data_IF_517548985822
#
_entry.id   IF_517548985822
#
_cell.length_a   1.000
_cell.length_b   1.000
_cell.length_c   1.000
_cell.angle_alpha   90.00
_cell.angle_beta   90.00
_cell.angle_gamma   90.00
#
_symmetry.space_group_name_H-M   'P 1'
#
loop_
_entity.id
_entity.type
_entity.pdbx_description
1 polymer ?
#
# COMPACT_ATOMS: atom_id res chain seq x y z
N UNK A 1 23.42 -39.40 13.99
CA UNK A 1 23.66 -38.19 14.02
C UNK A 1 24.48 -37.30 12.65
N UNK A 2 23.29 -36.41 12.12
CA UNK A 2 23.87 -35.83 11.04
C UNK A 2 23.26 -34.30 11.14
N UNK A 3 23.56 -33.36 11.41
CA UNK A 3 24.13 -31.91 11.04
C UNK A 3 24.81 -31.34 9.68
N UNK A 4 24.72 -32.12 9.12
CA UNK A 4 25.26 -32.19 7.79
C UNK A 4 24.73 -30.84 6.82
N UNK A 5 23.45 -30.34 6.76
CA UNK A 5 22.33 -30.03 5.96
C UNK A 5 22.31 -28.79 5.31
N UNK A 6 22.88 -27.54 6.76
CA UNK A 6 22.02 -26.30 6.20
C UNK A 6 23.47 -25.63 5.67
N UNK A 7 24.63 -26.07 5.54
CA UNK A 7 25.58 -25.08 4.84
C UNK A 7 25.77 -24.57 3.61
N UNK A 8 25.33 -24.99 2.77
CA UNK A 8 25.07 -25.47 1.06
C UNK A 8 24.32 -24.03 0.86
N UNK A 9 23.75 -23.61 1.66
CA UNK A 9 22.83 -22.18 1.01
C UNK A 9 23.22 -20.84 1.45
N UNK A 10 24.40 -20.77 1.91
CA UNK A 10 25.28 -19.79 2.10
C UNK A 10 25.78 -18.67 1.41
N UNK A 11 25.90 -19.09 0.28
CA UNK A 11 26.94 -18.40 -0.70
C UNK A 11 26.66 -18.38 -2.34
N UNK A 12 25.73 -18.18 -2.22
CA UNK A 12 24.65 -17.29 -3.43
C UNK A 12 24.90 -16.14 -3.62
N UNK A 13 25.64 -15.85 -4.68
CA UNK A 13 26.20 -14.37 -4.82
C UNK A 13 24.65 -13.34 -4.82
N UNK A 14 24.65 -12.46 -4.17
CA UNK A 14 23.40 -11.51 -3.82
C UNK A 14 23.27 -10.48 -5.19
N UNK A 15 22.13 -11.14 -6.35
CA UNK A 15 22.17 -11.01 -7.47
C UNK A 15 21.60 -9.87 -7.33
N UNK A 16 21.88 -8.91 -8.67
CA UNK A 16 21.14 -7.63 -8.53
C UNK A 16 19.76 -7.22 -8.83
N UNK A 17 19.33 -8.13 -8.69
CA UNK A 17 17.28 -8.17 -8.42
C UNK A 17 16.74 -7.11 -8.26
N UNK A 18 17.22 -6.37 -6.85
CA UNK A 18 16.89 -5.25 -6.20
C UNK A 18 16.62 -3.61 -7.19
N UNK A 19 17.40 -3.66 -8.65
CA UNK A 19 17.78 -2.43 -8.97
C UNK A 19 16.61 -2.41 -10.22
N UNK A 20 16.59 -3.34 -11.12
CA UNK A 20 15.50 -3.55 -12.17
C UNK A 20 14.15 -3.48 -11.42
N UNK A 21 13.84 -4.03 -10.04
CA UNK A 21 12.46 -3.53 -10.12
C UNK A 21 12.11 -2.36 -9.16
N UNK A 22 13.24 -1.21 -8.63
CA UNK A 22 13.02 -0.06 -8.44
C UNK A 22 12.95 0.96 -9.54
N UNK A 23 13.55 0.71 -10.92
CA UNK A 23 13.87 1.31 -12.03
C UNK A 23 12.42 1.22 -12.65
N UNK A 24 11.69 0.08 -12.77
CA UNK A 24 10.40 -0.34 -13.37
C UNK A 24 9.53 0.74 -12.44
N UNK A 25 9.60 0.62 -11.36
CA UNK A 25 8.80 1.33 -10.37
C UNK A 25 8.54 2.93 -10.50
N UNK A 26 9.89 3.34 -10.64
CA UNK A 26 9.96 5.05 -10.67
C UNK A 26 9.71 5.10 -12.11
N UNK A 27 9.86 4.90 -13.05
CA UNK A 27 9.38 4.87 -14.57
C UNK A 27 7.56 4.94 -14.36
N UNK A 28 6.69 3.77 -13.77
CA UNK A 28 5.56 3.69 -13.62
C UNK A 28 5.00 5.24 -12.79
N UNK A 29 5.74 4.86 -12.05
CA UNK A 29 5.47 6.41 -10.73
C UNK A 29 5.29 7.61 -11.93
N UNK A 30 6.42 7.76 -12.16
CA UNK A 30 6.66 8.91 -13.00
C UNK A 30 5.50 9.01 -14.15
N UNK A 31 5.18 8.03 -14.52
CA UNK A 31 4.19 7.70 -15.83
C UNK A 31 3.11 8.24 -15.14
N UNK A 32 2.60 7.85 -14.28
CA UNK A 32 1.34 7.75 -13.87
C UNK A 32 1.18 9.23 -13.23
N UNK A 33 2.06 10.05 -12.67
CA UNK A 33 1.94 11.42 -12.43
C UNK A 33 1.88 12.10 -13.62
N UNK A 34 2.76 11.82 -14.46
CA UNK A 34 2.75 12.94 -16.02
C UNK A 34 1.21 12.83 -16.11
N UNK A 35 0.80 11.68 -16.54
CA UNK A 35 -0.28 11.02 -16.69
C UNK A 35 -1.49 11.95 -16.26
N UNK A 36 -1.94 11.90 -14.77
CA UNK A 36 -2.77 12.60 -13.93
C UNK A 36 -2.71 14.00 -14.17
N UNK A 37 -0.92 14.98 -14.30
CA UNK A 37 -0.99 15.98 -14.01
C UNK A 37 -1.80 17.14 -15.92
N UNK A 38 -1.40 15.55 -16.99
CA UNK A 38 -1.98 15.97 -18.52
C UNK A 38 -3.41 16.13 -18.10
N UNK A 39 -4.31 15.02 -17.79
CA UNK A 39 -5.36 14.97 -17.41
C UNK A 39 -6.04 15.99 -17.03
N UNK A 40 -5.48 16.46 -15.70
CA UNK A 40 -5.71 17.59 -14.91
C UNK A 40 -5.94 18.91 -16.01
N UNK A 41 -4.97 19.19 -16.49
CA UNK A 41 -4.73 20.41 -17.26
C UNK A 41 -5.97 19.84 -18.39
N UNK A 42 -5.86 18.75 -19.34
CA UNK A 42 -7.08 18.96 -20.06
C UNK A 42 -8.10 19.08 -19.96
N UNK A 43 -8.54 18.48 -18.68
CA UNK A 43 -9.42 18.46 -17.76
C UNK A 43 -10.34 19.64 -17.81
N UNK A 44 -9.60 20.75 -17.50
CA UNK A 44 -9.83 22.50 -17.44
C UNK A 44 -10.07 22.64 -18.90
N UNK A 45 -10.30 22.11 -19.81
CA UNK A 45 -10.14 23.21 -21.33
C UNK A 45 -12.22 22.08 -22.16
N UNK A 46 -12.15 21.38 -20.75
CA UNK A 46 -13.79 20.48 -21.29
C UNK A 46 -14.37 21.25 -20.57
N UNK A 47 -15.28 22.28 -21.50
CA UNK A 47 -16.59 22.70 -21.08
C UNK A 47 -17.85 22.06 -21.29
N UNK A 48 -17.58 20.63 -20.82
CA UNK A 48 -19.34 19.68 -20.93
C UNK A 48 -19.49 20.06 -18.98
N UNK A 49 -20.31 20.24 -18.70
CA UNK A 49 -21.14 20.12 -17.26
C UNK A 49 -21.63 18.39 -17.20
N UNK A 50 -20.65 18.16 -15.93
CA UNK A 50 -21.20 16.52 -16.10
C UNK A 50 -22.83 16.06 -15.58
N UNK A 51 -23.48 14.73 -16.34
CA UNK A 51 -24.53 14.63 -15.53
C UNK A 51 -24.27 14.23 -14.37
N UNK A 52 -25.54 14.54 -13.35
CA UNK A 52 -25.47 14.42 -12.10
C UNK A 52 -25.29 12.64 -11.71
N UNK A 53 -26.12 11.87 -12.99
CA UNK A 53 -25.85 10.26 -13.62
C UNK A 53 -24.36 10.17 -13.21
N UNK A 54 -23.58 10.86 -13.83
CA UNK A 54 -22.18 10.26 -13.80
C UNK A 54 -21.56 10.73 -12.42
N UNK A 55 -21.67 12.14 -11.95
CA UNK A 55 -20.78 11.94 -10.69
C UNK A 55 -21.47 10.96 -9.65
N UNK A 56 -22.54 10.74 -9.57
CA UNK A 56 -23.00 9.31 -8.81
C UNK A 56 -22.54 8.03 -9.08
N UNK A 57 -22.76 7.95 -10.34
CA UNK A 57 -21.66 6.44 -10.77
C UNK A 57 -20.40 6.41 -10.42
N UNK A 58 -19.26 7.88 -10.41
CA UNK A 58 -17.97 7.99 -10.01
C UNK A 58 -17.95 7.75 -8.57
N UNK A 59 -18.74 8.85 -8.03
CA UNK A 59 -18.53 8.72 -6.70
C UNK A 59 -19.12 7.56 -5.76
N UNK A 60 -20.27 6.69 -6.51
CA UNK A 60 -20.37 5.45 -5.84
C UNK A 60 -19.14 4.46 -5.79
N UNK A 61 -18.47 4.28 -7.14
CA UNK A 61 -17.35 3.80 -7.05
C UNK A 61 -16.01 3.98 -6.27
N UNK A 62 -15.74 5.15 -6.18
CA UNK A 62 -15.04 5.79 -5.13
C UNK A 62 -15.27 4.98 -3.65
N UNK A 63 -16.66 5.53 -3.07
CA UNK A 63 -17.47 4.82 -1.95
C UNK A 63 -16.60 3.27 -1.43
N UNK A 64 -17.39 2.48 -2.79
CA UNK A 64 -17.17 1.11 -2.68
C UNK A 64 -15.74 0.28 -2.63
N UNK A 65 -15.00 1.46 -3.74
CA UNK A 65 -13.78 0.98 -3.30
C UNK A 65 -12.73 1.06 -2.29
N UNK A 66 -13.29 2.38 -1.69
CA UNK A 66 -12.83 2.84 -0.50
C UNK A 66 -13.40 2.03 0.84
N UNK A 67 -14.40 1.80 0.95
CA UNK A 67 -15.12 0.30 1.56
C UNK A 67 -14.22 -0.74 1.92
N UNK A 68 -14.12 -1.51 0.45
CA UNK A 68 -13.22 -2.66 -0.06
C UNK A 68 -12.39 -2.44 0.57
N UNK A 69 -11.20 -1.46 0.67
CA UNK A 69 -10.03 -0.64 1.20
C UNK A 69 -9.90 -0.85 2.44
N UNK A 70 -10.82 -0.50 2.97
CA UNK A 70 -10.87 -0.46 4.73
C UNK A 70 -10.95 -1.65 4.92
N UNK A 71 -11.84 -2.59 4.79
CA UNK A 71 -12.05 -4.03 4.97
C UNK A 71 -10.85 -4.84 4.45
N UNK A 72 -10.40 -4.25 3.54
CA UNK A 72 -9.18 -5.62 3.11
C UNK A 72 -7.92 -4.78 4.38
N UNK A 73 -7.67 -3.38 4.51
CA UNK A 73 -6.77 -3.28 5.68
C UNK A 73 -6.94 -4.11 7.40
N UNK A 74 -8.64 -3.53 8.00
CA UNK A 74 -8.79 -4.40 8.79
C UNK A 74 -8.72 -5.90 8.92
N UNK A 75 -8.99 -6.92 7.74
CA UNK A 75 -9.15 -8.11 7.93
C UNK A 75 -8.79 -8.62 7.09
N UNK A 76 -7.12 -8.50 6.99
CA UNK A 76 -6.11 -9.02 6.19
C UNK A 76 -6.20 -10.82 6.00
N UNK A 77 -6.63 -11.47 7.02
CA UNK A 77 -7.01 -12.94 6.80
C UNK A 77 -8.24 -13.70 5.79
N UNK A 78 -9.21 -12.37 5.81
CA UNK A 78 -10.26 -12.99 4.73
C UNK A 78 -10.18 -12.44 3.64
N UNK A 79 -9.56 -11.41 2.93
CA UNK A 79 -9.57 -11.48 1.58
C UNK A 79 -8.17 -11.92 0.90
N UNK A 80 -7.80 -13.16 1.87
CA UNK A 80 -6.66 -13.51 1.01
C UNK A 80 -6.88 -15.11 0.48
N UNK A 81 -8.26 -15.17 1.59
CA UNK A 81 -8.94 -16.84 1.06
C UNK A 81 -9.69 -16.87 -0.04
N UNK A 82 -10.53 -15.36 -0.06
CA UNK A 82 -11.42 -15.22 -1.30
C UNK A 82 -10.49 -14.89 -2.60
N UNK A 83 -9.25 -14.34 -2.90
CA UNK A 83 -8.48 -14.34 -3.80
C UNK A 83 -7.35 -15.58 -4.02
N UNK A 84 -7.45 -16.43 -3.12
CA UNK A 84 -6.88 -17.26 -3.15
C UNK A 84 -7.55 -18.64 -4.01
N UNK A 85 -9.17 -18.18 -4.11
CA UNK A 85 -10.19 -19.31 -4.26
C UNK A 85 -10.71 -18.83 -5.85
N UNK A 86 -10.57 -17.44 -6.23
CA UNK A 86 -10.05 -16.32 -7.45
C UNK A 86 -9.38 -16.47 -8.16
N UNK A 87 -8.42 -16.56 -8.05
CA UNK A 87 -7.03 -16.90 -8.65
C UNK A 87 -6.46 -18.33 -8.87
N UNK A 88 -6.47 -18.91 -9.96
CA UNK A 88 -5.90 -19.99 -10.29
C UNK A 88 -5.09 -21.13 -9.48
N UNK A 89 -5.07 -21.63 -8.51
CA UNK A 89 -4.36 -23.05 -7.89
C UNK A 89 -2.96 -22.76 -7.74
N UNK A 90 -2.81 -21.53 -7.47
CA UNK A 90 -0.99 -21.41 -7.41
C UNK A 90 -0.87 -21.61 -5.33
N UNK A 91 -0.78 -22.32 -5.42
CA UNK A 91 0.28 -23.47 -3.92
C UNK A 91 0.65 -22.00 -3.02
N UNK A 92 -0.53 -21.56 -2.15
CA UNK A 92 0.12 -21.04 -0.99
C UNK A 92 1.27 -21.90 -0.58
N UNK A 93 2.34 -22.10 -0.56
CA UNK A 93 3.04 -22.62 -0.49
C UNK A 93 2.74 -23.12 1.31
N UNK A 94 2.35 -24.12 1.25
CA UNK A 94 2.44 -25.34 2.36
C UNK A 94 3.72 -24.64 3.06
N UNK A 95 4.23 -23.89 3.72
CA UNK A 95 5.40 -24.02 4.75
C UNK A 95 4.93 -25.14 5.93
N UNK A 96 5.25 -26.34 5.29
CA UNK A 96 5.50 -27.41 6.15
C UNK A 96 6.13 -27.27 7.25
N UNK A 97 6.08 -26.70 8.07
CA UNK A 97 6.08 -27.59 9.39
C UNK A 97 7.36 -28.28 9.81
N UNK A 98 8.20 -28.27 9.27
CA UNK A 98 9.88 -28.55 9.07
C UNK A 98 11.29 -27.94 9.63
N UNK A 99 10.94 -26.11 9.55
CA UNK A 99 11.65 -25.41 10.54
C UNK A 99 11.39 -25.61 11.88
N UNK A 100 12.92 -25.98 12.44
CA UNK A 100 12.67 -25.66 13.81
C UNK A 100 12.22 -24.52 14.29
N UNK A 101 11.66 -23.91 14.61
CA UNK A 101 11.30 -22.37 14.77
C UNK A 101 10.00 -22.75 15.84
N UNK A 102 9.92 -23.70 17.07
CA UNK A 102 8.99 -23.89 17.88
C UNK A 102 9.06 -23.09 19.00
N UNK A 103 9.81 -21.53 19.07
CA UNK A 103 9.26 -20.48 19.92
C UNK A 103 9.50 -19.11 19.15
N UNK A 104 8.97 -19.25 17.53
CA UNK A 104 8.76 -17.87 17.02
C UNK A 104 7.21 -17.01 17.37
N UNK A 105 7.22 -16.34 18.44
CA UNK A 105 5.96 -15.12 18.47
C UNK A 105 5.66 -14.87 17.21
N UNK A 106 4.47 -14.99 16.91
CA UNK A 106 3.69 -14.41 15.45
C UNK A 106 3.04 -13.06 15.91
N UNK A 107 3.51 -12.17 15.63
CA UNK A 107 2.63 -10.14 16.06
C UNK A 107 1.99 -10.35 14.27
N UNK A 108 0.50 -10.22 14.47
CA UNK A 108 0.09 -10.52 13.07
C UNK A 108 0.31 -11.60 12.12
N UNK A 109 0.95 -10.98 10.75
CA UNK A 109 1.54 -11.84 9.69
C UNK A 109 2.96 -11.94 9.63
N UNK A 110 3.85 -11.32 10.46
CA UNK A 110 4.95 -11.34 10.59
C UNK A 110 5.85 -12.21 11.86
N UNK A 111 6.79 -12.64 11.68
CA UNK A 111 7.47 -13.09 12.95
C UNK A 111 8.12 -12.45 13.59
N UNK A 112 8.02 -12.23 15.12
CA UNK A 112 8.89 -10.91 15.96
C UNK A 112 9.88 -10.41 15.45
N UNK A 113 10.26 -10.07 14.38
CA UNK A 113 11.64 -9.30 14.34
C UNK A 113 11.85 -7.66 14.68
N UNK A 114 13.14 -7.46 15.08
CA UNK A 114 13.18 -6.05 15.49
C UNK A 114 12.98 -4.88 14.43
N UNK A 115 13.28 -5.45 13.42
CA UNK A 115 13.12 -5.01 12.03
C UNK A 115 12.10 -4.33 11.68
N UNK A 116 10.79 -5.04 12.57
CA UNK A 116 9.55 -4.33 12.16
C UNK A 116 8.84 -3.33 12.67
N UNK A 117 9.59 -2.91 13.83
CA UNK A 117 8.93 -2.17 14.85
C UNK A 117 8.68 -0.92 14.30
N UNK A 118 9.52 -0.27 13.32
CA UNK A 118 9.48 0.70 12.19
C UNK A 118 7.79 0.78 11.95
N UNK A 119 7.63 -0.18 11.65
CA UNK A 119 6.08 -0.64 10.70
C UNK A 119 4.93 -0.35 11.80
N UNK A 120 5.04 0.07 12.88
CA UNK A 120 3.66 -0.86 13.69
C UNK A 120 3.73 0.81 14.88
N UNK A 121 2.48 1.10 15.15
CA UNK A 121 2.13 2.02 15.60
C UNK A 121 1.89 1.27 17.11
N UNK A 122 2.08 1.93 18.30
CA UNK A 122 1.21 1.56 19.80
C UNK A 122 0.34 2.51 19.97
N UNK A 123 -0.82 1.63 19.78
CA UNK A 123 -1.68 2.47 20.56
C UNK A 123 -2.42 2.04 21.49
N UNK A 124 -2.78 2.24 22.98
CA UNK A 124 -3.72 1.68 23.80
C UNK A 124 -2.91 0.00 23.94
N UNK A 125 -1.55 0.14 24.23
CA UNK A 125 -1.07 -1.74 24.32
C UNK A 125 -1.40 -2.07 22.87
N UNK A 126 -1.75 -1.97 22.27
CA UNK A 126 -2.40 -2.84 20.96
C UNK A 126 -1.30 -2.06 19.53
N UNK A 127 -1.07 -3.34 19.15
CA UNK A 127 0.32 -2.75 18.11
C UNK A 127 -0.81 -3.13 16.73
N UNK A 128 -0.55 -1.43 15.87
CA UNK A 128 -1.46 -1.81 14.34
C UNK A 128 -0.14 -1.54 13.12
N UNK A 129 -0.81 -1.72 12.18
CA UNK A 129 0.44 -1.73 11.11
C UNK A 129 -0.17 0.00 10.86
N UNK A 130 1.26 1.04 10.29
CA UNK A 130 0.79 2.18 10.55
C UNK A 130 0.44 2.09 8.74
N UNK A 131 0.89 1.43 7.99
CA UNK A 131 0.31 1.72 6.43
C UNK A 131 -1.24 0.70 6.06
N UNK A 132 -1.94 0.19 7.38
CA UNK A 132 -2.82 -0.36 7.05
C UNK A 132 -3.99 0.78 7.93
N UNK A 133 -2.92 1.15 8.83
CA UNK A 133 -3.74 2.51 9.62
C UNK A 133 -4.16 3.95 8.24
N UNK A 134 -3.05 3.89 8.11
CA UNK A 134 -2.80 5.11 6.93
C UNK A 134 -4.10 5.19 6.17
N UNK A 135 -4.34 3.85 5.50
CA UNK A 135 -5.46 3.35 4.09
C UNK A 135 -6.53 3.46 4.89
N UNK A 136 -6.66 2.85 6.14
CA UNK A 136 -8.44 2.53 6.25
C UNK A 136 -8.59 4.28 7.00
N UNK A 137 -8.01 5.04 7.07
CA UNK A 137 -8.02 6.94 7.42
C UNK A 137 -8.56 7.08 5.92
N UNK A 138 -7.66 7.06 4.91
CA UNK A 138 -7.59 7.65 3.85
C UNK A 138 -8.80 7.15 2.65
N UNK A 139 -9.49 5.77 3.28
CA UNK A 139 -10.38 5.36 2.87
C UNK A 139 -11.73 6.11 3.37
N UNK A 140 -11.53 6.63 4.72
CA UNK A 140 -13.04 7.02 5.51
C UNK A 140 -12.97 8.21 4.35
N UNK A 141 -11.84 9.39 4.08
CA UNK A 141 -11.64 10.25 3.63
C UNK A 141 -12.13 10.36 1.94
N UNK A 142 -11.68 9.03 1.33
CA UNK A 142 -12.79 8.31 0.18
C UNK A 142 -13.87 8.27 0.07
N UNK A 143 -14.80 7.68 1.00
CA UNK A 143 -16.35 7.33 1.52
C UNK A 143 -16.94 8.87 1.31
N UNK A 144 -15.96 9.73 2.08
CA UNK A 144 -16.48 10.93 2.27
C UNK A 144 -16.29 11.68 0.82
N UNK A 145 -15.56 11.91 0.17
CA UNK A 145 -15.79 12.45 -1.22
C UNK A 145 -16.69 11.58 -2.17
N UNK A 146 -16.50 10.01 -2.18
CA UNK A 146 -17.44 9.82 -2.83
C UNK A 146 -18.89 10.32 -2.55
N UNK A 147 -19.58 10.45 -1.07
CA UNK A 147 -20.67 10.73 -0.63
C UNK A 147 -21.05 12.50 -1.06
N UNK A 148 -19.15 13.11 -1.33
CA UNK A 148 -20.36 14.82 -1.62
C UNK A 148 -20.21 14.37 -3.07
N UNK A 149 -19.59 13.57 -4.09
CA UNK A 149 -19.90 13.90 -5.45
C UNK A 149 -21.04 13.46 -5.70
N UNK A 150 -22.14 12.30 -4.77
CA UNK A 150 -23.30 12.12 -5.05
C UNK A 150 -24.52 12.70 -4.81
N UNK A 151 -23.89 13.37 -3.59
CA UNK A 151 -24.73 14.81 -3.19
C UNK A 151 -24.41 16.02 -4.05
N UNK A 152 -24.01 15.68 -4.96
CA UNK A 152 -23.72 17.23 -5.58
C UNK A 152 -22.67 18.43 -4.91
N UNK A 153 -22.43 18.07 -3.77
CA UNK A 153 -21.95 18.96 -2.49
C UNK A 153 -20.48 19.07 -2.55
N UNK A 154 -19.66 18.46 -3.86
CA UNK A 154 -18.01 18.71 -4.44
C UNK A 154 -18.47 20.25 -4.70
N UNK A 155 -16.97 21.12 -4.68
CA UNK A 155 -16.88 22.08 -4.85
C UNK A 155 -16.97 22.23 -6.38
N UNK A 156 -17.91 22.53 -7.53
CA UNK A 156 -18.31 22.79 -8.38
C UNK A 156 -17.88 24.03 -8.73
N UNK A 157 -16.95 24.62 -9.03
CA UNK A 157 -16.78 25.47 -10.27
C UNK A 157 -15.88 26.42 -10.05
N UNK A 158 -14.88 26.64 -10.79
CA UNK A 158 -13.93 27.59 -10.77
C UNK A 158 -12.53 27.31 -10.92
N UNK A 159 -11.30 28.34 -10.92
CA UNK A 159 -9.91 28.09 -11.09
C UNK A 159 -9.52 27.27 -9.90
N UNK A 160 -10.43 27.14 -8.09
CA UNK A 160 -9.61 26.29 -6.92
C UNK A 160 -10.12 24.58 -7.61
N UNK A 161 -10.94 24.37 -8.43
CA UNK A 161 -10.88 22.93 -9.26
C UNK A 161 -9.79 22.21 -9.52
N UNK A 162 -8.77 23.30 -10.08
CA UNK A 162 -7.50 22.83 -10.60
C UNK A 162 -6.59 22.56 -9.40
N UNK A 163 -6.42 23.79 -8.70
CA UNK A 163 -5.23 23.36 -7.60
C UNK A 163 -5.58 22.68 -6.41
N UNK A 164 -6.65 22.01 -6.18
CA UNK A 164 -7.41 21.21 -5.26
C UNK A 164 -7.04 19.86 -6.22
N UNK A 165 -7.21 19.43 -7.42
CA UNK A 165 -6.82 18.33 -8.12
C UNK A 165 -5.47 18.19 -8.29
N UNK A 166 -4.27 19.54 -8.33
CA UNK A 166 -3.33 19.48 -8.61
C UNK A 166 -2.91 18.79 -7.16
N UNK A 167 -3.22 19.64 -6.02
CA UNK A 167 -3.20 19.26 -4.79
C UNK A 167 -3.27 17.95 -4.21
N UNK A 168 -4.48 17.40 -4.46
CA UNK A 168 -4.61 15.83 -4.42
C UNK A 168 -3.81 15.11 -5.07
N UNK A 169 -3.83 14.91 -6.45
CA UNK A 169 -2.62 14.47 -7.35
C UNK A 169 -1.51 14.29 -6.72
N UNK A 170 -0.62 15.45 -6.42
CA UNK A 170 0.89 15.61 -5.61
C UNK A 170 0.98 15.04 -4.82
N UNK A 171 -0.29 15.23 -3.70
CA UNK A 171 -0.36 14.68 -2.54
C UNK A 171 -0.56 12.97 -2.15
N UNK A 172 -1.37 12.34 -3.44
CA UNK A 172 -1.18 10.97 -3.92
C UNK A 172 -0.33 10.03 -3.90
N UNK A 173 0.60 11.23 -5.52
CA UNK A 173 1.98 10.65 -5.73
C UNK A 173 3.06 10.83 -4.43
N UNK A 174 3.11 11.90 -3.98
CA UNK A 174 4.12 11.67 -2.50
C UNK A 174 3.97 11.18 -1.72
N UNK A 175 2.73 10.52 -1.39
CA UNK A 175 2.37 9.65 -0.48
C UNK A 175 2.77 8.12 -0.73
N UNK A 176 2.15 7.79 -2.14
CA UNK A 176 2.90 6.90 -2.43
C UNK A 176 4.22 6.53 -2.57
N UNK A 177 5.24 7.86 -3.13
CA UNK A 177 6.73 7.92 -2.79
C UNK A 177 7.34 7.55 -1.78
N UNK A 178 6.59 8.38 -0.74
CA UNK A 178 7.35 8.06 0.63
C UNK A 178 7.04 6.92 1.01
N UNK A 179 5.59 6.04 0.99
CA UNK A 179 5.57 4.46 1.67
C UNK A 179 6.10 4.20 0.92
N UNK A 180 6.49 3.81 -0.37
CA UNK A 180 7.79 2.92 -1.00
C UNK A 180 9.04 3.89 -0.81
N UNK A 181 9.50 4.88 0.29
CA UNK A 181 10.94 5.61 0.36
C UNK A 181 11.54 4.97 1.32
N UNK A 182 12.61 5.66 2.02
CA UNK A 182 13.74 4.85 2.69
C UNK A 182 13.17 4.27 4.17
N UNK A 183 13.26 2.87 4.24
CA UNK A 183 13.01 2.34 5.58
C UNK A 183 13.09 2.55 6.39
N UNK A 184 13.74 4.14 6.80
CA UNK A 184 13.62 5.12 8.08
C UNK A 184 13.11 5.88 7.93
N UNK A 185 12.00 6.30 7.69
CA UNK A 185 10.80 6.67 7.92
C UNK A 185 9.92 6.54 8.98
N UNK A 186 9.46 7.13 10.13
CA UNK A 186 9.14 7.16 11.30
C UNK A 186 7.60 5.98 11.20
N UNK A 187 6.91 5.43 11.74
CA UNK A 187 5.82 4.73 11.77
C UNK A 187 4.83 5.77 11.60
N UNK A 188 4.88 7.42 12.24
CA UNK A 188 3.61 8.54 11.99
C UNK A 188 3.43 8.96 10.57
N UNK A 189 5.11 9.35 9.81
CA UNK A 189 4.98 9.38 8.53
C UNK A 189 4.84 8.60 7.13
N UNK A 190 5.28 7.15 7.59
CA UNK A 190 4.35 6.19 6.85
C UNK A 190 2.78 6.37 6.70
N UNK A 191 2.08 6.37 8.01
CA UNK A 191 0.72 6.44 8.17
C UNK A 191 0.44 7.84 7.11
N UNK A 192 0.49 9.24 7.58
CA UNK A 192 0.35 10.14 6.79
C UNK A 192 0.20 9.74 4.97
N UNK A 193 1.44 9.59 4.67
CA UNK A 193 1.55 9.31 3.35
C UNK A 193 0.50 7.99 2.87
N UNK A 194 0.70 7.12 3.94
CA UNK A 194 -0.86 6.35 2.61
C UNK A 194 -1.99 6.64 3.37
N UNK A 195 -2.28 7.47 4.20
CA UNK A 195 -3.33 8.70 4.01
C UNK A 195 -3.68 9.54 2.62
N UNK A 196 -2.56 10.51 2.66
CA UNK A 196 -2.27 11.34 1.15
C UNK A 196 -2.49 10.42 0.01
N UNK A 197 -2.18 9.35 -0.01
CA UNK A 197 -2.08 8.26 -1.19
C UNK A 197 -3.77 8.66 -1.46
N UNK A 198 -4.35 8.00 -0.77
CA UNK A 198 -5.75 7.63 -0.86
C UNK A 198 -6.44 8.37 -0.69
N UNK A 199 -6.48 9.51 0.06
CA UNK A 199 -7.64 10.93 0.24
C UNK A 199 -7.10 11.45 -0.98
N UNK A 200 -5.66 11.68 -1.40
CA UNK A 200 -5.65 12.73 -2.25
C UNK A 200 -5.70 11.98 -3.82
N UNK A 201 -5.64 10.71 -3.74
CA UNK A 201 -6.00 10.11 -5.17
C UNK A 201 -7.60 10.28 -5.33
N UNK A 202 -8.71 10.21 -4.15
CA UNK A 202 -10.32 10.42 -4.20
C UNK A 202 -10.38 11.52 -4.48
N UNK A 203 -9.73 12.76 -3.97
CA UNK A 203 -9.77 13.96 -4.36
C UNK A 203 -9.66 14.71 -5.76
N UNK A 204 -8.80 13.84 -5.98
CA UNK A 204 -8.33 13.99 -7.77
C UNK A 204 -9.50 13.48 -8.62
N UNK A 205 -9.54 12.65 -8.34
CA UNK A 205 -10.60 11.47 -9.50
C UNK A 205 -11.92 12.49 -8.93
N UNK A 206 -12.22 12.92 -8.19
CA UNK A 206 -13.52 13.72 -7.78
C UNK A 206 -13.51 15.07 -8.66
N UNK A 207 -12.50 15.58 -8.74
CA UNK A 207 -12.18 16.50 -9.14
C UNK A 207 -11.84 16.60 -11.30
N UNK A 208 -11.63 15.44 -11.34
CA UNK A 208 -11.63 14.97 -12.90
C UNK A 208 -13.27 14.51 -13.23
N UNK A 209 -13.57 13.61 -12.32
CA UNK A 209 -15.19 13.77 -12.76
C UNK A 209 -16.01 14.64 -12.65
N UNK A 210 -15.67 15.63 -12.09
CA UNK A 210 -16.51 16.84 -12.27
C UNK A 210 -16.28 17.62 -14.02
N UNK A 211 -15.18 17.27 -14.60
CA UNK A 211 -15.07 17.36 -15.82
C UNK A 211 -15.66 16.58 -16.78
N UNK A 212 -16.05 15.33 -16.33
CA UNK A 212 -17.00 14.44 -17.52
C UNK A 212 -16.82 12.91 -17.03
N UNK A 213 -17.81 12.33 -17.21
CA UNK A 213 -17.22 10.06 -16.64
C UNK A 213 -15.94 10.08 -17.47
N UNK A 214 -15.66 10.66 -18.91
CA UNK A 214 -14.46 10.06 -19.36
C UNK A 214 -13.20 10.17 -18.20
N UNK A 215 -12.89 12.02 -17.74
CA UNK A 215 -12.11 12.20 -16.52
C UNK A 215 -12.14 11.26 -15.11
N UNK A 216 -13.32 11.15 -14.87
CA UNK A 216 -13.83 10.75 -13.73
C UNK A 216 -12.86 9.07 -13.88
N UNK A 217 -13.28 7.75 -14.96
CA UNK A 217 -12.87 6.93 -15.20
C UNK A 217 -11.36 7.20 -15.25
N UNK A 218 -11.27 7.61 -16.11
CA UNK A 218 -9.56 8.12 -16.24
C UNK A 218 -8.89 7.75 -14.33
N UNK A 219 -9.56 8.90 -14.18
CA UNK A 219 -8.68 8.61 -12.61
C UNK A 219 -9.14 7.97 -11.54
N UNK A 220 -10.68 6.67 -11.94
CA UNK A 220 -10.43 5.59 -11.17
C UNK A 220 -9.40 4.58 -11.38
N UNK A 221 -9.15 4.41 -12.68
CA UNK A 221 -8.09 3.48 -13.36
C UNK A 221 -6.59 3.93 -12.71
N UNK A 222 -6.29 5.24 -12.68
CA UNK A 222 -5.33 5.38 -12.68
C UNK A 222 -4.78 5.48 -10.88
N UNK A 223 -5.98 5.63 -10.21
CA UNK A 223 -6.13 5.00 -8.18
C UNK A 223 -6.04 3.87 -8.24
N UNK A 224 -6.62 2.75 -9.68
CA UNK A 224 -6.70 0.86 -9.37
C UNK A 224 -4.88 0.85 -9.68
N UNK A 225 -4.67 1.25 -10.98
CA UNK A 225 -3.09 1.45 -10.67
C UNK A 225 -2.06 1.62 -9.99
N UNK A 226 -2.64 2.84 -9.70
CA UNK A 226 -1.37 3.07 -8.18
C UNK A 226 -1.31 2.06 -6.93
N UNK A 227 -2.61 1.70 -6.67
CA UNK A 227 -2.95 0.86 -5.55
C UNK A 227 -2.29 -0.73 -6.11
N UNK A 228 -2.14 -1.02 -7.10
CA UNK A 228 -1.56 -2.18 -7.50
C UNK A 228 0.50 -2.26 -7.59
N UNK A 229 0.38 -1.03 -7.83
CA UNK A 229 2.24 -0.32 -8.10
C UNK A 229 2.27 -1.05 -6.57
N UNK A 230 1.74 -0.06 -5.66
CA UNK A 230 1.86 0.05 -4.12
C UNK A 230 1.74 -1.52 -3.57
N UNK A 231 1.02 -2.15 -3.74
CA UNK A 231 1.29 -3.48 -3.12
C UNK A 231 2.37 -4.58 -3.69
N UNK A 232 2.44 -4.62 -4.97
CA UNK A 232 3.65 -5.19 -5.62
C UNK A 232 5.18 -4.66 -5.02
N UNK A 233 4.96 -3.62 -4.64
CA UNK A 233 6.55 -2.71 -4.19
C UNK A 233 6.51 -2.99 -1.97
N UNK A 234 5.20 -3.18 -1.88
CA UNK A 234 5.10 -3.42 -0.68
C UNK A 234 5.51 -4.79 -0.55
N UNK A 235 4.94 -5.87 -1.06
CA UNK A 235 4.87 -7.43 -1.60
C UNK A 235 6.80 -7.84 -1.25
N UNK A 236 7.10 -6.91 -2.62
CA UNK A 236 8.34 -7.15 -2.96
C UNK A 236 9.83 -6.95 -1.94
N UNK A 237 9.16 -5.55 -1.01
CA UNK A 237 10.09 -5.08 0.22
C UNK A 237 9.81 -6.38 1.13
N UNK A 238 8.59 -6.68 1.03
CA UNK A 238 7.99 -7.36 2.56
C UNK A 238 9.45 -8.91 2.22
N UNK A 239 9.30 -9.47 1.25
CA UNK A 239 9.75 -10.83 1.01
C UNK A 239 11.13 -10.54 1.05
N UNK A 240 11.80 -9.25 0.94
CA UNK A 240 13.61 -9.30 1.30
C UNK A 240 13.88 -8.90 2.47
N UNK A 241 12.79 -8.43 3.43
CA UNK A 241 13.09 -8.42 4.49
C UNK A 241 12.87 -9.16 5.49
N UNK A 242 11.70 -10.25 4.93
CA UNK A 242 12.00 -12.04 5.84
C UNK A 242 13.07 -12.40 5.30
N UNK A 243 13.72 -12.46 4.28
CA UNK A 243 14.48 -13.19 3.57
C UNK A 243 15.95 -12.93 4.39
N UNK A 244 16.27 -11.39 4.81
CA UNK A 244 17.53 -10.82 5.55
C UNK A 244 17.29 -11.30 7.24
N UNK A 245 15.71 -11.71 7.66
CA UNK A 245 15.66 -12.11 8.54
C UNK A 245 16.24 -13.27 9.17
N UNK A 246 15.52 -14.50 8.13
CA UNK A 246 15.88 -15.49 8.25
C UNK A 246 17.72 -15.99 8.26
N UNK A 247 18.37 -14.74 7.36
CA UNK A 247 19.94 -15.28 6.87
C UNK A 247 20.33 -14.68 8.35
N UNK A 248 19.39 -13.59 9.30
CA UNK A 248 20.45 -12.88 10.40
C UNK A 248 20.01 -13.77 11.42
N UNK A 249 19.06 -14.80 11.15
CA UNK A 249 19.21 -15.95 12.25
C UNK A 249 19.79 -17.12 11.97
N UNK A 250 20.13 -17.70 10.90
CA UNK A 250 20.85 -18.73 10.98
C UNK A 250 22.87 -18.79 11.41
N UNK A 251 22.99 -17.69 11.10
CA UNK A 251 24.15 -16.98 11.63
C UNK A 251 24.56 -17.37 13.00
N UNK A 252 23.55 -16.84 14.05
CA UNK A 252 23.42 -16.99 15.19
C UNK A 252 23.38 -18.05 15.85
N UNK A 253 22.57 -19.05 15.38
CA UNK A 253 22.17 -20.45 15.81
C UNK A 253 23.55 -21.45 16.21
N UNK A 254 25.03 -20.61 15.79
CA UNK A 254 26.40 -21.47 15.91
C UNK A 254 26.90 -20.68 17.13
N UNK A 255 26.36 -20.00 18.08
CA UNK A 255 27.48 -19.22 18.81
C UNK A 255 26.30 -20.09 20.07
N UNK A 256 27.12 -20.21 21.04
CA UNK A 256 27.20 -21.45 22.17
C UNK A 256 26.28 -20.57 23.19
N UNK A 257 24.97 -21.60 23.18
CA UNK A 257 24.25 -21.46 24.01
C UNK A 257 23.91 -21.00 25.51
N UNK A 258 24.24 -20.09 25.83
CA UNK A 258 24.90 -20.00 26.92
C UNK A 258 24.76 -18.01 27.61
N UNK A 259 23.72 -17.42 27.04
CA UNK A 259 23.51 -16.00 28.24
C UNK A 259 22.01 -15.96 28.02
N UNK A 260 21.15 -16.70 29.69
CA UNK A 260 20.02 -15.82 30.08
C UNK A 260 20.21 -14.49 30.11
N UNK A 261 19.17 -13.88 29.43
CA UNK A 261 18.52 -12.60 29.88
C UNK A 261 18.34 -12.71 31.29
N UNK A 262 18.91 -11.78 32.39
CA UNK A 262 17.99 -11.83 33.51
C UNK A 262 16.68 -10.98 33.43
N UNK A 263 15.35 -11.44 34.31
CA UNK A 263 14.48 -11.03 34.45
C UNK A 263 14.86 -9.77 35.63
N UNK A 264 14.03 -8.63 34.78
CA UNK A 264 13.86 -7.32 36.34
C UNK A 264 12.66 -7.20 35.96
#
# INVERSE_FOLDING_TARGET
MSSGGCEALRDGPRRPVERIGFHRMALAVGLLVTATALATVLSLRTDRPPAGIELAAIGSAISGMSFAGIIAAVRPRGCNRLLSQAGTGREATRWDSDLPCERMRVVGHHVECGRFDSHVLAFGGRRVCAGCTGMALGGVAGIATGLALLGGLFPLRGDSNAAVALLGGTASVAGAAIALGPRAAPPIGRTLANFAFVAGGAVATGVLASAGLAWGVFGLLAMVAAVGLRIDASQSRHKADCADCIAARGTTSGGPAGARRPTG
#
